data_IF_829053064704
#
_entry.id   IF_829053064704
#
_cell.length_a   1.000
_cell.length_b   1.000
_cell.length_c   1.000
_cell.angle_alpha   90.00
_cell.angle_beta   90.00
_cell.angle_gamma   90.00
#
_symmetry.space_group_name_H-M   'P 1'
#
loop_
_entity.id
_entity.type
_entity.pdbx_description
1 polymer ?
#
# COMPACT_ATOMS: atom_id res chain seq x y z
N UNK A 1 -14.16 -6.42 7.06
CA UNK A 1 -12.93 -6.31 7.64
C UNK A 1 -12.83 -4.93 8.00
N UNK A 2 -11.74 -4.47 8.66
CA UNK A 2 -11.46 -3.32 9.15
C UNK A 2 -10.14 -2.78 8.44
N UNK A 3 -9.23 -3.82 8.31
CA UNK A 3 -7.93 -3.25 7.75
C UNK A 3 -7.46 -2.93 6.33
N UNK A 4 -7.00 -2.10 6.23
CA UNK A 4 -6.45 -2.27 4.76
C UNK A 4 -5.10 -2.09 4.56
N UNK A 5 -4.28 -2.78 3.89
CA UNK A 5 -2.78 -2.30 3.41
C UNK A 5 -2.99 -1.33 1.81
N UNK A 6 -2.33 -0.60 1.96
CA UNK A 6 -1.93 0.40 1.44
C UNK A 6 -0.24 0.48 0.82
N UNK A 7 -0.13 0.32 -0.51
CA UNK A 7 1.12 0.50 -0.91
C UNK A 7 0.89 1.86 -2.67
N UNK A 8 1.58 2.53 -2.80
CA UNK A 8 2.13 3.39 -3.71
C UNK A 8 3.05 3.50 -4.47
N UNK A 9 2.75 3.61 -5.77
CA UNK A 9 4.44 3.47 -6.61
C UNK A 9 3.99 5.24 -6.78
N UNK A 10 5.16 5.97 -6.71
CA UNK A 10 5.61 7.54 -6.98
C UNK A 10 6.60 8.07 -7.52
N UNK A 11 6.55 9.33 -7.85
CA UNK A 11 7.68 9.80 -8.70
C UNK A 11 8.29 11.02 -7.71
N UNK A 12 8.37 10.98 -6.56
CA UNK A 12 9.22 11.42 -5.81
C UNK A 12 8.79 10.44 -3.94
N UNK A 13 10.04 11.21 -2.76
CA UNK A 13 9.72 10.88 -1.69
C UNK A 13 9.69 11.44 -0.62
N UNK A 14 9.03 12.31 -1.13
CA UNK A 14 8.37 13.54 -0.47
C UNK A 14 7.25 13.20 0.07
N UNK A 15 6.53 14.22 1.01
CA UNK A 15 5.34 14.05 1.54
C UNK A 15 4.00 14.21 0.26
N UNK A 16 4.76 15.05 -0.04
CA UNK A 16 3.74 15.24 -1.36
C UNK A 16 4.59 14.66 -3.24
N UNK A 17 4.67 13.82 -2.69
CA UNK A 17 5.48 13.03 -4.21
C UNK A 17 3.88 12.66 -5.33
N UNK A 18 4.23 12.86 -6.26
CA UNK A 18 3.09 12.73 -7.62
C UNK A 18 3.13 11.13 -7.39
N UNK A 19 1.90 10.76 -7.22
CA UNK A 19 1.15 9.49 -7.20
C UNK A 19 0.61 8.48 -8.73
N UNK A 20 1.64 7.51 -8.83
CA UNK A 20 1.22 7.22 -10.34
C UNK A 20 0.64 6.19 -10.29
N UNK A 21 0.79 5.02 -9.22
CA UNK A 21 -0.41 3.52 -8.73
C UNK A 21 -0.81 4.01 -7.40
N UNK A 22 -2.37 3.48 -7.14
CA UNK A 22 -2.54 3.28 -5.75
C UNK A 22 -2.88 1.90 -5.96
N UNK A 23 -2.45 1.00 -4.83
CA UNK A 23 -2.88 -0.10 -4.74
C UNK A 23 -3.29 -0.41 -3.36
N UNK A 24 -4.33 -1.14 -2.78
CA UNK A 24 -4.99 -1.74 -1.94
C UNK A 24 -5.31 -2.68 -1.54
N UNK A 25 -5.56 -3.51 -0.71
CA UNK A 25 -6.33 -4.92 -0.43
C UNK A 25 -6.81 -4.64 1.26
N UNK A 26 -8.51 -4.80 1.19
CA UNK A 26 -8.74 -5.14 2.62
C UNK A 26 -7.92 -6.62 3.01
N UNK A 27 -7.97 -6.45 4.54
CA UNK A 27 -7.21 -7.92 5.05
C UNK A 27 -7.73 -8.14 6.52
N UNK A 28 -7.70 -9.36 6.94
CA UNK A 28 -7.69 -9.28 8.45
C UNK A 28 -6.29 -10.05 8.75
N UNK A 29 -5.76 -9.34 9.45
CA UNK A 29 -4.35 -9.66 10.35
C UNK A 29 -4.84 -10.81 11.22
N UNK A 30 -5.47 -11.43 11.79
CA UNK A 30 -5.61 -12.27 12.44
C UNK A 30 -6.15 -13.72 11.78
N UNK A 31 -6.26 -14.03 10.78
CA UNK A 31 -6.69 -14.97 9.89
C UNK A 31 -5.71 -15.16 8.58
N UNK A 32 -5.73 -14.06 8.03
CA UNK A 32 -4.74 -14.17 6.95
C UNK A 32 -5.40 -13.94 5.85
N UNK A 33 -6.78 -13.76 6.26
CA UNK A 33 -7.63 -13.78 4.67
C UNK A 33 -7.72 -12.01 3.82
N UNK A 34 -8.12 -12.15 2.78
CA UNK A 34 -8.17 -10.87 1.77
C UNK A 34 -9.61 -11.16 1.54
N UNK A 35 -9.39 -9.38 1.47
CA UNK A 35 -11.05 -9.04 1.72
C UNK A 35 -10.78 -8.30 -0.40
N UNK A 36 -11.79 -7.14 -0.56
CA UNK A 36 -11.98 -6.59 -1.60
C UNK A 36 -10.67 -5.82 -1.62
N UNK A 37 -10.27 -5.63 -3.30
CA UNK A 37 -8.78 -5.09 -3.75
C UNK A 37 -9.28 -3.91 -4.35
N UNK A 38 -8.00 -2.64 -4.45
CA UNK A 38 -8.75 -1.50 -5.09
C UNK A 38 -6.75 -1.76 -5.70
N UNK A 39 -7.44 -1.12 -7.18
CA UNK A 39 -6.26 -0.69 -8.08
C UNK A 39 -6.33 0.35 -8.73
N UNK A 40 -5.61 1.30 -9.00
CA UNK A 40 -5.42 2.77 -9.50
C UNK A 40 -4.69 2.83 -10.46
N UNK A 41 -4.28 3.00 -11.70
CA UNK A 41 -3.15 3.93 -12.46
C UNK A 41 -3.71 5.21 -12.53
N UNK A 42 -2.72 5.94 -12.33
CA UNK A 42 -2.49 7.59 -12.31
C UNK A 42 -1.78 8.18 -13.40
N UNK A 43 -2.96 9.01 -13.99
CA UNK A 43 -1.79 9.53 -15.62
C UNK A 43 -0.81 10.57 -14.37
N UNK A 44 0.48 10.44 -14.60
CA UNK A 44 1.48 11.54 -14.11
C UNK A 44 1.27 12.78 -14.11
N UNK A 45 0.46 13.31 -15.68
CA UNK A 45 0.61 14.64 -16.13
C UNK A 45 -0.38 15.28 -14.67
N UNK A 46 -1.35 15.00 -14.63
CA UNK A 46 -2.48 15.20 -13.90
C UNK A 46 -1.52 15.14 -12.22
N UNK A 47 -1.54 14.25 -11.84
CA UNK A 47 -0.81 13.57 -10.67
C UNK A 47 0.14 15.18 -10.16
N UNK A 48 1.19 15.28 -11.03
CA UNK A 48 2.13 16.75 -11.25
C UNK A 48 1.39 17.75 -10.74
N UNK A 49 0.29 17.75 -11.12
CA UNK A 49 -0.26 19.48 -10.89
C UNK A 49 -0.97 19.47 -9.44
N UNK A 50 -0.44 18.81 -8.58
CA UNK A 50 -1.08 18.66 -6.66
C UNK A 50 -0.21 17.63 -6.20
N UNK A 51 0.94 16.96 -7.26
CA UNK A 51 2.37 16.85 -6.30
C UNK A 51 3.70 17.32 -6.97
N UNK A 52 4.88 16.84 -6.26
CA UNK A 52 6.23 17.12 -6.68
C UNK A 52 6.57 15.92 -6.98
N UNK A 53 7.19 16.08 -8.25
CA UNK A 53 8.18 15.06 -9.15
C UNK A 53 9.99 15.65 -8.54
N UNK A 54 10.22 14.36 -8.13
CA UNK A 54 12.28 14.54 -7.69
C UNK A 54 12.62 13.64 -8.47
N UNK A 55 13.45 13.94 -8.75
CA UNK A 55 15.02 13.74 -10.13
C UNK A 55 15.41 12.41 -9.80
N UNK A 56 16.03 11.65 -8.36
CA UNK A 56 16.55 10.94 -8.41
C UNK A 56 15.82 9.88 -8.21
N UNK A 57 14.27 10.12 -8.03
CA UNK A 57 13.39 8.87 -7.97
C UNK A 57 12.84 8.78 -9.74
N UNK A 58 12.62 9.66 -10.09
CA UNK A 58 13.16 9.56 -11.57
C UNK A 58 14.10 8.63 -12.23
N UNK A 59 15.40 9.04 -12.02
CA UNK A 59 16.45 7.95 -12.20
C UNK A 59 16.29 6.50 -11.86
N UNK A 60 15.75 6.67 -10.52
CA UNK A 60 15.56 5.19 -9.66
C UNK A 60 14.37 4.22 -10.93
N UNK A 61 13.63 4.80 -11.25
CA UNK A 61 12.46 4.15 -12.25
C UNK A 61 13.36 4.08 -13.63
N UNK A 62 13.49 4.91 -14.18
CA UNK A 62 14.60 4.50 -15.37
C UNK A 62 15.81 3.25 -15.45
N UNK A 63 16.25 3.10 -14.14
CA UNK A 63 16.97 2.13 -13.75
C UNK A 63 16.13 0.41 -14.09
N UNK A 64 14.72 0.33 -13.83
CA UNK A 64 14.05 -0.11 -13.74
C UNK A 64 14.04 -1.36 -14.61
N UNK A 65 13.26 -2.13 -14.19
CA UNK A 65 12.96 -3.57 -15.32
C UNK A 65 11.75 -2.96 -16.44
N UNK A 66 12.24 -3.41 -17.69
CA UNK A 66 10.85 -3.01 -18.84
C UNK A 66 9.41 -3.40 -18.14
N UNK A 67 9.60 -4.50 -17.26
CA UNK A 67 7.78 -4.78 -17.04
C UNK A 67 7.96 -3.82 -15.75
N UNK A 68 8.46 -3.25 -14.60
CA UNK A 68 8.34 -2.43 -13.89
C UNK A 68 7.53 -1.18 -14.40
N UNK A 69 8.84 -0.85 -15.44
CA UNK A 69 8.57 0.82 -16.26
C UNK A 69 7.10 0.63 -16.91
N UNK A 70 7.27 0.18 -17.72
CA UNK A 70 5.66 -0.93 -18.63
C UNK A 70 4.30 -0.57 -17.70
N UNK A 71 4.70 -1.27 -15.99
CA UNK A 71 3.41 -0.86 -15.44
C UNK A 71 3.14 0.47 -14.63
N UNK A 72 4.04 1.33 -14.99
CA UNK A 72 3.26 2.73 -14.57
C UNK A 72 2.47 3.44 -15.54
N UNK A 73 2.64 3.11 -16.75
CA UNK A 73 1.92 3.49 -18.23
C UNK A 73 0.74 2.42 -18.68
N UNK A 74 0.70 1.06 -18.05
CA UNK A 74 -0.32 0.48 -18.53
C UNK A 74 -1.50 0.44 -18.57
N UNK A 75 -2.59 0.00 -19.44
CA UNK A 75 -3.82 0.35 -18.88
C UNK A 75 -4.73 1.28 -19.11
N UNK A 76 -5.98 1.81 -18.24
CA UNK A 76 -6.51 2.74 -18.40
C UNK A 76 -5.97 4.14 -16.79
N UNK A 77 -5.17 5.13 -17.43
CA UNK A 77 -5.03 6.02 -16.49
C UNK A 77 -5.77 7.26 -16.07
N UNK A 78 -6.04 7.27 -14.46
CA UNK A 78 -7.46 8.17 -14.25
C UNK A 78 -6.55 9.24 -14.22
N UNK A 79 -7.24 10.43 -13.64
CA UNK A 79 -7.07 11.66 -13.30
C UNK A 79 -7.08 11.46 -11.64
N UNK A 80 -6.26 12.08 -11.21
CA UNK A 80 -5.94 12.19 -9.62
C UNK A 80 -7.11 12.11 -8.93
N UNK A 81 -7.71 13.31 -9.11
CA UNK A 81 -8.97 13.60 -7.90
C UNK A 81 -10.28 12.14 -8.52
N UNK A 82 -10.17 11.67 -10.16
CA UNK A 82 -11.06 10.78 -9.76
C UNK A 82 -10.34 9.73 -9.24
N UNK A 83 -9.30 9.53 -9.63
CA UNK A 83 -8.73 7.81 -8.50
C UNK A 83 -8.96 7.82 -7.01
N UNK A 84 -8.64 9.32 -6.94
CA UNK A 84 -9.20 9.39 -5.02
C UNK A 84 -10.87 9.28 -4.77
N UNK A 85 -11.48 9.86 -5.72
CA UNK A 85 -12.88 9.37 -5.43
C UNK A 85 -13.52 7.54 -5.41
N UNK A 86 -12.86 7.22 -6.49
CA UNK A 86 -12.77 5.83 -6.70
C UNK A 86 -12.75 4.83 -5.34
N UNK A 87 -10.92 5.54 -4.80
CA UNK A 87 -10.49 5.24 -3.54
C UNK A 87 -11.52 5.19 -2.47
N UNK A 88 -11.90 6.50 -2.64
CA UNK A 88 -13.14 7.02 -1.13
C UNK A 88 -14.36 5.98 -1.28
N UNK A 89 -14.89 5.88 -2.76
CA UNK A 89 -16.23 4.99 -2.71
C UNK A 89 -16.50 3.79 -2.03
N UNK A 90 -14.37 2.78 -2.90
CA UNK A 90 -14.52 1.63 -2.21
C UNK A 90 -14.34 1.60 -1.08
N UNK A 91 -13.60 2.46 -0.14
CA UNK A 91 -13.64 2.37 1.55
C UNK A 91 -15.15 2.17 2.27
N UNK A 92 -15.70 3.53 1.56
CA UNK A 92 -17.04 3.25 1.79
C UNK A 92 -17.94 2.65 1.85
N UNK A 93 -17.51 1.30 0.33
CA UNK A 93 -18.92 0.52 0.30
C UNK A 93 -18.70 -0.95 1.06
N UNK A 94 -17.35 -0.94 1.51
CA UNK A 94 -16.99 -2.08 2.45
C UNK A 94 -16.73 -1.50 3.67
N UNK A 95 -17.04 -0.39 4.27
CA UNK A 95 -16.45 -0.20 5.48
C UNK A 95 -16.92 1.49 6.11
N UNK A 96 -18.79 1.75 5.91
CA UNK A 96 -19.34 3.15 5.64
C UNK A 96 -19.50 3.84 6.80
N UNK A 97 -18.68 3.58 8.08
CA UNK A 97 -18.48 4.29 9.20
C UNK A 97 -16.67 4.97 8.94
N UNK A 98 -16.10 4.71 8.10
CA UNK A 98 -14.43 5.19 7.52
C UNK A 98 -13.91 4.60 8.36
N UNK A 99 -13.95 3.48 9.52
CA UNK A 99 -13.55 3.32 10.72
C UNK A 99 -12.55 2.18 10.48
N UNK A 100 -11.64 2.41 9.25
CA UNK A 100 -10.55 1.72 8.60
C UNK A 100 -9.09 1.65 9.47
N UNK A 101 -8.41 0.86 9.25
CA UNK A 101 -7.12 0.75 10.06
C UNK A 101 -5.91 0.87 8.70
N UNK A 102 -5.32 1.89 8.29
CA UNK A 102 -4.83 1.79 6.79
C UNK A 102 -3.35 1.80 7.41
N UNK A 103 -2.67 0.55 6.74
CA UNK A 103 -1.45 0.08 6.94
C UNK A 103 -0.58 0.92 5.70
N UNK A 104 0.58 1.11 6.02
CA UNK A 104 0.99 1.33 5.04
C UNK A 104 3.07 0.93 5.60
N UNK A 105 3.78 0.43 4.37
CA UNK A 105 4.86 -0.16 4.66
C UNK A 105 6.17 1.15 5.11
N UNK A 106 5.69 2.03 5.88
CA UNK A 106 6.09 3.33 6.14
C UNK A 106 4.46 4.14 6.42
N UNK A 107 3.75 4.38 7.54
CA UNK A 107 2.85 4.80 7.64
C UNK A 107 3.11 6.98 7.33
N UNK A 108 4.05 7.03 7.77
CA UNK A 108 5.00 8.20 7.29
C UNK A 108 5.51 8.27 5.90
N UNK A 109 5.02 7.56 5.00
CA UNK A 109 5.42 7.53 3.68
C UNK A 109 4.23 7.52 2.99
N UNK A 110 3.51 6.24 2.52
CA UNK A 110 2.67 5.86 1.83
C UNK A 110 1.26 7.01 1.97
N UNK A 111 0.52 6.72 3.22
CA UNK A 111 -0.34 7.39 4.15
C UNK A 111 -0.10 8.74 4.05
N UNK A 112 0.70 9.73 4.27
CA UNK A 112 0.83 10.84 4.54
C UNK A 112 0.73 11.07 2.54
N UNK A 113 1.40 10.64 1.97
CA UNK A 113 1.41 10.70 0.52
C UNK A 113 -0.10 11.26 -0.13
N UNK A 114 -0.70 10.16 0.38
CA UNK A 114 -2.20 9.54 -0.22
C UNK A 114 -3.20 10.97 0.19
N UNK A 115 -2.57 10.82 1.73
CA UNK A 115 -3.46 11.91 2.76
C UNK A 115 -3.20 13.85 1.70
N UNK A 116 -1.82 14.06 1.47
CA UNK A 116 -1.58 15.20 1.02
C UNK A 116 -2.51 15.14 -0.22
N UNK A 117 -2.42 14.11 -1.44
CA UNK A 117 -3.02 14.10 -2.53
C UNK A 117 -4.46 14.21 -2.13
N UNK A 118 -5.36 13.78 -1.14
CA UNK A 118 -6.46 14.28 -1.16
C UNK A 118 -6.80 15.60 -0.53
N UNK A 119 -5.88 16.42 0.32
CA UNK A 119 -6.19 17.98 0.56
C UNK A 119 -5.61 18.29 -0.66
N UNK A 120 -4.43 18.86 -1.39
CA UNK A 120 -4.32 18.94 -2.49
C UNK A 120 -5.78 19.33 -3.47
N UNK A 121 -6.29 18.08 -3.84
CA UNK A 121 -7.58 18.08 -4.79
C UNK A 121 -9.23 18.51 -3.75
N UNK A 122 -8.82 19.35 -2.85
CA UNK A 122 -9.68 19.50 -1.76
C UNK A 122 -10.67 18.48 -1.28
N UNK A 123 -10.38 16.97 -1.65
CA UNK A 123 -10.94 16.13 -1.26
C UNK A 123 -11.42 15.43 0.02
N UNK A 124 -11.83 14.77 0.63
CA UNK A 124 -12.31 14.39 1.97
C UNK A 124 -11.57 12.84 2.10
N UNK A 125 -10.65 12.85 3.10
CA UNK A 125 -9.97 11.38 3.01
C UNK A 125 -10.74 10.15 3.47
N UNK A 126 -10.97 9.52 3.34
CA UNK A 126 -11.64 7.99 3.67
C UNK A 126 -11.42 7.41 4.79
N UNK A 127 -10.05 7.77 5.71
CA UNK A 127 -9.98 7.31 7.18
C UNK A 127 -9.63 8.60 7.99
N UNK A 128 -9.71 8.33 9.50
CA UNK A 128 -9.17 8.78 10.45
C UNK A 128 -7.98 8.93 11.01
N UNK A 129 -7.42 10.17 10.68
CA UNK A 129 -6.15 10.68 11.16
C UNK A 129 -5.37 9.49 12.28
N UNK A 130 -5.90 8.97 13.51
CA UNK A 130 -5.22 8.13 14.34
C UNK A 130 -5.31 6.96 14.17
N UNK A 131 -6.15 6.14 13.19
CA UNK A 131 -6.14 5.10 12.21
C UNK A 131 -4.72 4.34 11.19
N UNK A 132 -4.15 5.64 11.14
CA UNK A 132 -2.66 4.80 10.35
C UNK A 132 -2.04 3.66 11.24
N UNK A 133 -1.32 2.62 11.10
CA UNK A 133 -0.43 1.90 11.01
C UNK A 133 0.59 1.19 9.97
N UNK A 134 1.61 0.89 11.42
CA UNK A 134 3.13 0.82 10.11
C UNK A 134 3.12 -0.45 10.42
N UNK A 135 3.64 -1.08 9.15
CA UNK A 135 4.05 -2.13 8.84
C UNK A 135 5.63 -2.78 9.06
N UNK A 136 6.37 -1.83 9.12
CA UNK A 136 7.89 -1.93 9.47
C UNK A 136 7.94 -1.86 10.86
N UNK A 137 7.20 -1.39 11.89
CA UNK A 137 7.02 -1.54 13.25
C UNK A 137 6.80 -3.35 13.59
N UNK A 138 5.65 -3.49 12.75
CA UNK A 138 5.22 -5.06 12.91
C UNK A 138 6.78 -5.92 12.76
N UNK A 139 7.16 -5.70 11.56
CA UNK A 139 8.10 -6.33 10.92
C UNK A 139 9.55 -6.18 11.98
N UNK A 140 9.42 -5.44 12.66
CA UNK A 140 10.93 -5.21 13.79
C UNK A 140 10.46 -6.43 15.21
N UNK A 141 9.01 -6.19 15.41
CA UNK A 141 8.48 -6.91 16.52
C UNK A 141 9.02 -8.57 16.08
N UNK A 142 8.37 -8.88 15.06
CA UNK A 142 8.43 -9.95 14.24
C UNK A 142 10.04 -10.43 14.37
N UNK A 143 11.13 -9.66 14.37
CA UNK A 143 12.66 -10.22 14.30
C UNK A 143 13.10 -10.00 15.64
N UNK A 144 12.22 -9.31 16.16
CA UNK A 144 13.21 -9.51 17.57
C UNK A 144 12.36 -9.99 18.54
N UNK A 145 10.80 -10.40 18.76
CA UNK A 145 10.79 -11.57 19.63
C UNK A 145 10.39 -12.47 18.89
N UNK A 146 10.44 -12.87 17.73
CA UNK A 146 10.16 -13.99 16.93
C UNK A 146 11.38 -14.55 16.39
N UNK A 147 12.34 -14.08 16.24
CA UNK A 147 13.91 -14.26 14.72
C UNK A 147 12.80 -14.45 13.57
N UNK A 148 11.82 -13.88 13.71
CA UNK A 148 11.21 -14.08 11.93
C UNK A 148 11.44 -12.65 11.20
N UNK A 149 12.35 -13.00 10.20
CA UNK A 149 12.35 -12.11 9.34
C UNK A 149 11.37 -12.32 7.74
N UNK A 150 10.56 -11.62 7.62
CA UNK A 150 9.46 -11.84 6.35
C UNK A 150 9.88 -11.49 5.43
N UNK A 151 11.10 -10.75 4.89
CA UNK A 151 11.14 -9.89 3.70
C UNK A 151 12.62 -11.15 3.19
N UNK A 152 13.13 -11.85 3.87
CA UNK A 152 14.11 -12.82 3.61
C UNK A 152 13.20 -14.31 3.70
N UNK A 153 12.48 -14.36 4.46
CA UNK A 153 11.59 -16.32 4.55
C UNK A 153 10.28 -16.15 4.38
N UNK A 154 9.80 -15.27 3.32
CA UNK A 154 8.51 -15.03 2.69
C UNK A 154 9.14 -15.13 1.18
N UNK A 155 8.63 -15.48 0.58
CA UNK A 155 8.74 -15.47 -0.86
C UNK A 155 7.61 -14.04 -1.41
N UNK A 156 8.32 -13.41 -2.56
CA UNK A 156 7.21 -12.26 -3.01
C UNK A 156 6.38 -12.87 -3.90
N UNK A 157 5.17 -12.96 -4.08
CA UNK A 157 3.80 -13.65 -4.69
C UNK A 157 3.61 -12.38 -5.59
N UNK A 158 3.87 -12.15 -7.20
CA UNK A 158 3.22 -11.08 -8.01
C UNK A 158 4.55 -10.69 -8.89
N UNK A 159 3.81 -9.32 -9.23
CA UNK A 159 5.14 -8.57 -9.81
C UNK A 159 5.78 -7.61 -8.91
N UNK A 160 7.28 -7.28 -7.83
CA UNK A 160 7.51 -6.01 -8.01
C UNK A 160 6.89 -4.59 -8.63
N UNK A 161 6.74 -3.80 -7.63
CA UNK A 161 6.34 -2.53 -8.11
C UNK A 161 4.92 -2.53 -8.78
N UNK A 162 4.55 -3.79 -8.47
CA UNK A 162 3.09 -3.43 -8.91
C UNK A 162 2.37 -3.18 -7.46
N UNK A 163 1.47 -2.00 -7.19
CA UNK A 163 1.25 -1.19 -5.89
C UNK A 163 0.01 -2.35 -5.05
N UNK A 164 -0.45 -2.89 -6.38
CA UNK A 164 -1.76 -3.98 -5.45
C UNK A 164 -0.98 -5.42 -4.78
N UNK A 165 0.14 -6.36 -5.43
CA UNK A 165 0.77 -6.97 -5.41
C UNK A 165 2.01 -7.19 -4.45
N UNK A 166 2.18 -5.74 -4.04
CA UNK A 166 3.19 -5.05 -2.90
C UNK A 166 2.32 -5.00 -1.69
N UNK A 167 1.01 -4.62 -1.38
CA UNK A 167 -0.14 -4.26 -0.64
C UNK A 167 -0.45 -6.01 -0.24
N UNK A 168 -0.68 -6.70 -1.23
CA UNK A 168 -0.79 -7.73 -0.98
C UNK A 168 0.49 -9.13 0.01
N UNK A 169 1.40 -8.80 -0.54
CA UNK A 169 3.06 -8.97 -0.21
C UNK A 169 3.18 -8.46 1.27
N UNK A 170 2.95 -7.34 1.38
CA UNK A 170 2.72 -6.38 2.93
C UNK A 170 2.03 -7.22 4.05
N UNK A 171 0.41 -7.02 3.56
CA UNK A 171 -0.57 -7.90 4.17
C UNK A 171 -0.31 -9.38 4.70
N UNK A 172 0.59 -9.83 3.49
CA UNK A 172 0.65 -11.53 4.16
C UNK A 172 1.69 -11.26 5.44
N UNK A 173 2.25 -11.14 5.47
CA UNK A 173 3.66 -11.39 6.35
C UNK A 173 2.91 -10.27 7.52
N UNK A 174 2.61 -9.42 7.31
CA UNK A 174 1.70 -8.50 8.95
C UNK A 174 1.34 -9.40 9.67
N UNK A 175 0.48 -10.60 8.91
CA UNK A 175 -0.83 -11.46 8.82
C UNK A 175 0.56 -12.21 9.66
N UNK A 176 0.96 -13.34 9.12
CA UNK A 176 2.22 -13.67 9.46
C UNK A 176 3.09 -13.54 10.83
N UNK A 177 2.90 -12.28 11.23
CA UNK A 177 3.75 -11.70 12.34
C UNK A 177 3.16 -12.24 13.06
N UNK A 178 1.60 -11.17 13.34
CA UNK A 178 0.82 -11.26 14.15
C UNK A 178 0.03 -12.28 14.73
N UNK A 179 -0.59 -13.27 13.92
CA UNK A 179 -0.51 -14.92 14.31
C UNK A 179 0.40 -15.09 15.21
N UNK A 180 1.91 -15.28 14.75
CA UNK A 180 2.65 -16.21 15.92
C UNK A 180 3.10 -15.21 17.58
N UNK A 181 2.44 -13.56 16.87
CA UNK A 181 2.52 -13.24 18.37
C UNK A 181 1.31 -13.26 19.45
N UNK A 182 0.20 -13.50 18.68
CA UNK A 182 -1.33 -13.82 18.79
C UNK A 182 -1.03 -15.20 19.79
N UNK A 183 -0.57 -16.25 19.44
CA UNK A 183 -0.22 -17.74 19.88
C UNK A 183 -1.27 -18.66 18.97
N UNK A 184 -1.02 -18.41 18.30
CA UNK A 184 -2.08 -19.02 16.90
C UNK A 184 -1.07 -20.18 16.33
N UNK A 185 -1.11 -20.86 15.72
CA UNK A 185 -0.45 -22.10 15.04
C UNK A 185 -0.12 -21.40 13.54
N UNK A 186 0.98 -20.79 13.06
CA UNK A 186 1.08 -20.62 11.85
C UNK A 186 0.70 -21.81 11.06
N UNK A 187 -0.19 -21.32 9.73
CA UNK A 187 -0.39 -22.41 9.04
C UNK A 187 0.60 -22.79 7.88
N UNK A 188 1.16 -24.63 8.10
CA UNK A 188 2.37 -25.20 7.96
C UNK A 188 3.15 -24.59 6.92
N UNK A 189 4.43 -24.21 7.27
CA UNK A 189 5.57 -24.13 6.18
C UNK A 189 5.13 -25.72 5.46
N UNK A 190 5.07 -25.86 4.07
CA UNK A 190 5.34 -26.47 2.83
C UNK A 190 6.40 -26.71 2.73
N UNK A 191 7.50 -27.48 3.18
CA UNK A 191 8.97 -28.09 2.69
C UNK A 191 8.43 -28.98 1.48
N UNK A 192 9.09 -28.20 0.13
CA UNK A 192 9.26 -29.13 -0.82
C UNK A 192 10.82 -29.22 -0.54
#
# INVERSE_FOLDING_TARGET
MKHVMLDLETMGNGPRAAIVSIGAVFFDPLTGEFGAEFEAAIDLRCSAKSGEIDPDTVLWWLGQGEEARAGLIKGEQFQLPDALCNFYRWIVACCPDRDVQMWGNGAGFDNVILRSAYVACGLIVPWKHWNDRDVRTIVDLGRTLLGFNPKKEMPFEGVRHCALDDAKHQARYVSAIIQQLAGKPTQERSTA
#
